data_IF_791165472327
#
_entry.id   IF_791165472327
#
_cell.length_a   1.000
_cell.length_b   1.000
_cell.length_c   1.000
_cell.angle_alpha   90.00
_cell.angle_beta   90.00
_cell.angle_gamma   90.00
#
_symmetry.space_group_name_H-M   'P 1'
#
loop_
_entity.id
_entity.type
_entity.pdbx_description
1 polymer ?
#
# COMPACT_ATOMS: atom_id res chain seq x y z
N UNK A 1 -24.64 23.68 14.62
CA UNK A 1 -25.58 22.87 13.34
C UNK A 1 -25.52 21.15 14.06
N UNK A 2 -25.98 20.62 14.56
CA UNK A 2 -25.93 19.58 15.05
C UNK A 2 -26.08 18.55 13.85
N UNK A 3 -24.87 17.79 13.09
CA UNK A 3 -25.41 16.59 12.14
C UNK A 3 -26.02 15.67 12.73
N UNK A 4 -27.27 15.65 12.89
CA UNK A 4 -27.75 14.00 13.03
C UNK A 4 -27.32 12.77 12.40
N UNK A 5 -26.62 11.90 12.91
CA UNK A 5 -26.03 10.79 12.42
C UNK A 5 -27.02 9.88 12.25
N UNK A 6 -27.08 9.38 10.59
CA UNK A 6 -27.90 8.19 9.89
C UNK A 6 -27.20 7.27 10.80
N UNK A 7 -28.14 6.28 11.18
CA UNK A 7 -27.44 5.16 11.62
C UNK A 7 -28.36 3.87 10.96
N UNK A 8 -27.93 2.64 11.34
CA UNK A 8 -28.63 1.63 10.26
C UNK A 8 -28.68 0.74 11.78
N UNK A 9 -29.59 -0.03 11.81
CA UNK A 9 -29.26 -0.84 13.11
C UNK A 9 -29.69 -2.37 12.45
N UNK A 10 -28.57 -3.22 12.47
CA UNK A 10 -28.58 -4.81 12.18
C UNK A 10 -29.08 -5.33 13.28
N UNK A 11 -29.79 -4.97 14.54
CA UNK A 11 -30.42 -6.07 15.49
C UNK A 11 -29.05 -6.20 16.15
N UNK A 12 -27.66 -6.62 16.07
CA UNK A 12 -26.91 -6.69 16.68
C UNK A 12 -25.65 -5.75 16.68
N UNK A 13 -25.78 -4.50 15.58
CA UNK A 13 -24.49 -3.47 15.52
C UNK A 13 -25.55 -2.50 15.26
N UNK A 14 -24.88 -1.46 15.53
CA UNK A 14 -25.33 -0.01 14.91
C UNK A 14 -23.91 0.46 14.03
N UNK A 15 -24.19 0.95 12.57
CA UNK A 15 -23.76 1.32 11.80
C UNK A 15 -23.76 2.98 11.44
N UNK A 16 -22.72 4.14 11.62
CA UNK A 16 -23.16 5.17 11.39
C UNK A 16 -22.47 5.11 9.68
N UNK A 17 -23.72 5.69 9.15
CA UNK A 17 -23.62 6.18 7.78
C UNK A 17 -23.27 7.45 7.70
N UNK A 18 -22.47 8.19 8.82
CA UNK A 18 -22.49 9.63 8.63
C UNK A 18 -21.24 9.84 9.86
N UNK A 19 -20.46 10.80 9.55
CA UNK A 19 -19.54 11.09 10.68
C UNK A 19 -18.03 10.60 10.28
N UNK A 20 -17.11 10.61 11.20
CA UNK A 20 -15.58 10.16 10.64
C UNK A 20 -15.26 8.81 10.47
N UNK A 21 -16.42 8.00 11.00
CA UNK A 21 -16.41 6.60 10.80
C UNK A 21 -18.16 6.59 9.91
N UNK A 22 -17.46 6.20 8.82
CA UNK A 22 -18.77 6.14 7.84
C UNK A 22 -18.36 4.51 7.05
N UNK A 23 -19.27 3.73 8.09
CA UNK A 23 -19.50 2.25 7.08
C UNK A 23 -19.69 1.82 5.65
N UNK A 24 -20.74 2.96 4.64
CA UNK A 24 -20.99 2.82 3.41
C UNK A 24 -19.42 3.56 2.76
N UNK A 25 -19.05 4.41 3.45
CA UNK A 25 -17.58 5.22 2.69
C UNK A 25 -16.85 3.99 2.86
N UNK A 26 -16.13 3.03 4.10
CA UNK A 26 -15.49 2.40 3.99
C UNK A 26 -15.53 1.01 2.85
N UNK A 27 -17.36 0.34 2.99
CA UNK A 27 -17.44 -0.23 1.73
C UNK A 27 -17.25 0.11 0.72
N UNK A 28 -17.51 1.16 0.35
CA UNK A 28 -16.85 2.00 -1.14
C UNK A 28 -15.43 1.90 -1.80
N UNK A 29 -14.67 1.90 -0.62
CA UNK A 29 -13.35 2.09 -0.94
C UNK A 29 -13.14 0.53 -0.72
N UNK A 30 -13.53 -0.92 -0.05
CA UNK A 30 -13.30 -1.38 -0.61
C UNK A 30 -13.85 -2.22 -1.40
N UNK A 31 -14.92 -2.09 -1.90
CA UNK A 31 -15.31 -2.31 -3.65
C UNK A 31 -14.27 -2.11 -4.81
N UNK A 32 -13.77 -0.64 -4.55
CA UNK A 32 -13.21 -0.05 -5.14
C UNK A 32 -11.22 -0.76 -5.52
N UNK A 33 -11.26 -1.23 -4.10
CA UNK A 33 -9.87 -2.20 -4.05
C UNK A 33 -10.21 -3.06 -4.60
N UNK A 34 -11.16 -3.86 -4.67
CA UNK A 34 -11.40 -4.80 -5.34
C UNK A 34 -11.57 -5.09 -7.05
N UNK A 35 -11.85 -3.84 -7.31
CA UNK A 35 -12.26 -3.93 -8.74
C UNK A 35 -10.97 -3.41 -9.30
N UNK A 36 -9.94 -1.90 -8.60
CA UNK A 36 -8.80 -1.89 -9.06
C UNK A 36 -7.88 -3.28 -9.39
N UNK A 37 -7.87 -4.01 -8.18
CA UNK A 37 -7.05 -5.43 -8.33
C UNK A 37 -7.31 -6.07 -9.64
N UNK A 38 -8.77 -6.41 -10.25
CA UNK A 38 -9.39 -6.85 -10.87
C UNK A 38 -9.02 -6.21 -12.46
N UNK A 39 -9.05 -4.90 -12.54
CA UNK A 39 -8.88 -4.35 -13.80
C UNK A 39 -7.44 -4.24 -14.00
N UNK A 40 -6.40 -3.97 -12.75
CA UNK A 40 -5.33 -4.16 -13.00
C UNK A 40 -5.03 -5.32 -14.09
N UNK A 41 -5.23 -7.00 -13.68
CA UNK A 41 -4.77 -7.84 -13.84
C UNK A 41 -5.62 -8.46 -15.50
N UNK A 42 -7.06 -7.30 -15.63
CA UNK A 42 -7.29 -7.55 -16.79
C UNK A 42 -6.72 -6.62 -18.03
N UNK A 43 -5.72 -5.61 -17.47
CA UNK A 43 -5.35 -4.98 -18.54
C UNK A 43 -3.61 -5.30 -18.68
N UNK A 44 -3.42 -6.01 -17.71
CA UNK A 44 -1.94 -7.02 -17.86
C UNK A 44 -1.45 -7.80 -18.91
N UNK A 45 -0.46 -7.86 -19.39
CA UNK A 45 -0.12 -8.90 -20.43
C UNK A 45 0.65 -9.76 -18.63
N UNK A 46 0.03 -10.97 -19.04
CA UNK A 46 0.84 -12.45 -18.02
C UNK A 46 2.07 -13.04 -18.85
N UNK A 47 3.06 -12.22 -18.94
CA UNK A 47 4.19 -12.66 -19.22
C UNK A 47 5.08 -13.51 -18.59
N UNK A 48 4.56 -13.54 -17.34
CA UNK A 48 5.57 -14.55 -16.22
C UNK A 48 6.52 -13.86 -15.78
N UNK A 49 7.59 -14.83 -15.02
CA UNK A 49 8.96 -13.98 -14.15
C UNK A 49 9.92 -13.38 -15.54
N UNK A 50 10.25 -12.11 -15.02
CA UNK A 50 11.12 -11.09 -15.55
C UNK A 50 12.58 -12.05 -15.47
N UNK A 51 13.11 -12.90 -14.65
CA UNK A 51 14.19 -13.70 -14.67
C UNK A 51 13.71 -15.20 -15.22
N UNK A 52 14.06 -15.68 -16.10
CA UNK A 52 13.45 -17.08 -16.76
C UNK A 52 14.32 -18.28 -16.00
N UNK A 53 13.40 -18.48 -14.84
CA UNK A 53 13.62 -19.38 -13.81
C UNK A 53 12.65 -20.95 -14.75
N UNK A 54 13.81 -21.36 -15.67
CA UNK A 54 13.16 -23.19 -16.70
C UNK A 54 14.43 -23.23 -17.48
N UNK A 55 14.35 -24.58 -18.05
CA UNK A 55 15.23 -24.78 -19.28
C UNK A 55 14.96 -23.76 -20.30
N UNK A 56 15.94 -24.54 -21.53
CA UNK A 56 16.01 -23.82 -22.72
C UNK A 56 14.86 -23.45 -23.52
N UNK A 57 13.89 -24.50 -23.40
CA UNK A 57 12.58 -23.80 -24.08
C UNK A 57 12.11 -22.48 -24.10
N UNK A 58 11.79 -22.71 -22.51
CA UNK A 58 11.52 -21.03 -21.64
C UNK A 58 12.27 -19.72 -22.06
N UNK A 59 13.21 -20.16 -21.92
CA UNK A 59 14.32 -18.78 -22.33
C UNK A 59 14.24 -18.59 -23.90
N UNK A 60 14.08 -19.11 -25.05
CA UNK A 60 13.93 -19.05 -26.17
C UNK A 60 12.33 -18.23 -26.42
N UNK A 61 11.46 -18.81 -25.87
CA UNK A 61 9.88 -17.97 -26.22
C UNK A 61 10.07 -16.44 -25.09
N UNK A 62 11.21 -16.47 -24.67
CA UNK A 62 11.23 -15.19 -24.32
C UNK A 62 12.25 -13.98 -24.32
N UNK A 63 13.32 -14.45 -26.22
CA UNK A 63 14.06 -13.98 -26.03
C UNK A 63 15.68 -14.04 -25.48
N UNK A 64 15.27 -14.66 -24.92
CA UNK A 64 17.14 -15.02 -24.01
C UNK A 64 18.05 -15.64 -24.70
N UNK A 65 17.45 -16.31 -25.55
CA UNK A 65 18.19 -17.29 -26.71
C UNK A 65 18.86 -16.23 -28.16
N UNK A 66 20.14 -16.26 -28.32
CA UNK A 66 20.92 -15.35 -29.59
C UNK A 66 21.39 -16.49 -30.13
N UNK A 67 21.56 -16.22 -31.97
CA UNK A 67 22.20 -16.95 -32.49
C UNK A 67 23.90 -17.33 -32.63
N UNK A 68 24.43 -18.75 -32.58
CA UNK A 68 25.73 -19.31 -32.02
C UNK A 68 26.46 -18.93 -33.09
N UNK A 69 28.05 -19.21 -33.43
CA UNK A 69 28.39 -18.71 -34.36
C UNK A 69 28.10 -20.30 -35.61
N UNK A 70 27.50 -21.06 -35.46
CA UNK A 70 27.16 -22.08 -35.75
C UNK A 70 25.24 -21.71 -36.11
N UNK A 71 25.04 -21.21 -35.99
CA UNK A 71 23.44 -20.88 -36.50
C UNK A 71 22.54 -21.40 -35.52
N UNK A 72 22.79 -22.26 -34.44
CA UNK A 72 22.21 -23.02 -33.18
C UNK A 72 21.54 -21.75 -32.37
N UNK A 73 20.54 -21.67 -31.37
CA UNK A 73 20.19 -20.75 -30.40
C UNK A 73 20.57 -20.87 -28.98
N UNK A 74 21.75 -19.89 -28.87
CA UNK A 74 22.52 -20.06 -27.93
C UNK A 74 22.13 -19.04 -26.52
N UNK A 75 22.46 -19.29 -25.68
CA UNK A 75 21.71 -18.52 -24.07
C UNK A 75 23.20 -17.44 -24.14
N UNK A 76 22.88 -16.00 -25.11
CA UNK A 76 24.20 -15.70 -24.69
C UNK A 76 23.89 -14.22 -22.94
N UNK A 77 24.59 -13.68 -22.65
CA UNK A 77 24.60 -13.41 -21.76
C UNK A 77 23.87 -11.53 -21.91
N UNK A 78 24.02 -11.19 -22.97
CA UNK A 78 23.79 -10.28 -23.56
C UNK A 78 22.28 -10.49 -24.32
N UNK A 79 21.86 -11.30 -24.64
CA UNK A 79 20.40 -11.54 -24.90
C UNK A 79 19.19 -12.10 -23.88
N UNK A 80 20.46 -12.43 -22.73
CA UNK A 80 19.52 -12.91 -21.28
C UNK A 80 19.47 -11.17 -20.69
N UNK A 81 20.21 -10.39 -20.64
CA UNK A 81 20.31 -9.14 -20.41
C UNK A 81 19.16 -8.02 -20.96
N UNK A 82 19.69 -8.20 -21.98
CA UNK A 82 18.04 -7.47 -22.96
C UNK A 82 16.81 -7.88 -22.72
N UNK A 83 16.62 -9.36 -22.43
CA UNK A 83 15.00 -9.31 -22.12
C UNK A 83 14.66 -9.27 -21.17
N UNK A 84 16.03 -9.12 -19.55
CA UNK A 84 15.36 -8.98 -18.37
C UNK A 84 15.59 -7.41 -18.55
N UNK A 85 16.05 -6.43 -18.89
CA UNK A 85 15.88 -5.26 -19.14
C UNK A 85 14.36 -4.67 -19.94
N UNK A 86 14.17 -5.47 -20.95
CA UNK A 86 12.80 -5.52 -21.41
C UNK A 86 11.43 -5.56 -20.74
N UNK A 87 11.78 -7.23 -19.75
CA UNK A 87 10.91 -7.46 -19.03
C UNK A 87 10.27 -6.42 -17.94
N UNK A 88 11.37 -5.69 -17.35
CA UNK A 88 11.65 -4.72 -16.32
C UNK A 88 10.94 -3.30 -16.39
N UNK A 89 11.10 -2.91 -17.71
CA UNK A 89 10.57 -1.41 -18.12
C UNK A 89 9.45 -0.86 -17.27
N UNK A 90 8.25 -1.61 -17.71
CA UNK A 90 7.06 -1.14 -16.64
C UNK A 90 7.50 -1.00 -14.92
N UNK A 91 7.50 -2.27 -14.70
CA UNK A 91 8.21 -2.09 -12.96
C UNK A 91 9.14 -1.45 -12.57
N UNK A 92 10.17 -0.62 -13.47
CA UNK A 92 11.48 0.39 -13.49
C UNK A 92 10.15 1.55 -13.52
N UNK A 93 9.57 1.60 -13.97
CA UNK A 93 8.86 2.96 -14.67
C UNK A 93 7.95 3.32 -13.36
N UNK A 94 7.35 2.30 -12.90
CA UNK A 94 6.61 2.35 -11.37
C UNK A 94 7.34 2.47 -10.02
N UNK A 95 8.32 2.23 -10.04
CA UNK A 95 9.29 2.68 -9.04
C UNK A 95 10.20 3.89 -9.46
N UNK A 96 10.43 4.14 -10.30
CA UNK A 96 10.68 5.41 -10.51
C UNK A 96 9.36 6.87 -10.44
N UNK A 97 8.76 6.46 -10.72
CA UNK A 97 7.41 6.92 -10.57
C UNK A 97 7.16 7.18 -8.79
N UNK A 98 7.41 6.07 -8.61
CA UNK A 98 7.29 5.74 -6.64
C UNK A 98 8.16 6.59 -5.92
N UNK A 99 9.36 6.95 -6.53
CA UNK A 99 9.97 7.53 -5.73
C UNK A 99 9.60 8.91 -6.28
N UNK A 100 9.89 9.39 -7.01
CA UNK A 100 8.89 10.95 -7.40
C UNK A 100 7.86 11.55 -6.15
N UNK A 101 6.90 10.43 -6.28
CA UNK A 101 5.46 10.70 -5.64
C UNK A 101 6.05 10.36 -3.82
N UNK A 102 6.80 9.92 -3.15
CA UNK A 102 7.72 9.79 -2.23
C UNK A 102 8.19 11.35 -1.76
N UNK A 103 8.94 11.15 -2.13
CA UNK A 103 10.24 12.82 -2.20
C UNK A 103 9.29 14.04 -1.91
N UNK A 104 8.24 14.16 -3.02
CA UNK A 104 7.21 15.15 -3.17
C UNK A 104 6.51 15.31 -1.93
N UNK A 105 6.32 14.10 -1.41
CA UNK A 105 5.26 13.87 -0.27
C UNK A 105 6.07 13.86 1.09
N UNK A 106 7.11 14.10 1.09
CA UNK A 106 7.99 14.37 1.75
C UNK A 106 8.31 15.25 2.19
N UNK A 107 8.56 16.50 0.88
CA UNK A 107 8.53 17.98 1.06
C UNK A 107 7.34 18.69 1.15
N UNK A 108 6.35 18.03 1.05
CA UNK A 108 4.90 18.84 1.14
C UNK A 108 4.81 18.77 2.80
N UNK A 109 5.67 18.16 3.38
CA UNK A 109 5.82 17.35 5.04
C UNK A 109 6.79 18.39 5.65
N UNK A 110 7.78 19.07 5.02
CA UNK A 110 8.45 20.01 5.34
C UNK A 110 8.50 21.29 4.85
N UNK A 111 7.42 21.56 3.49
CA UNK A 111 6.70 22.87 3.17
C UNK A 111 6.05 23.30 3.94
N UNK A 112 5.16 22.02 4.39
CA UNK A 112 3.92 22.96 5.59
C UNK A 112 4.81 23.52 7.16
N UNK A 113 5.76 22.74 7.78
CA UNK A 113 6.21 23.60 8.20
C UNK A 113 7.33 24.49 8.83
N UNK A 114 7.79 24.18 7.38
CA UNK A 114 8.47 26.28 6.78
C UNK A 114 7.37 27.14 6.59
N UNK A 115 6.36 26.63 6.14
CA UNK A 115 5.01 27.88 5.72
C UNK A 115 4.90 28.14 7.10
N UNK A 116 4.30 27.70 8.06
CA UNK A 116 4.03 27.76 9.29
C UNK A 116 4.94 28.32 10.21
N UNK A 117 6.06 27.85 10.13
CA UNK A 117 7.47 28.92 11.42
C UNK A 117 8.26 29.48 10.96
N UNK A 118 8.45 29.37 8.99
CA UNK A 118 9.81 29.92 8.74
C UNK A 118 9.25 31.27 8.10
N UNK A 119 8.28 30.89 7.22
CA UNK A 119 7.98 31.87 5.85
C UNK A 119 6.60 32.78 6.20
N UNK A 120 5.89 32.02 7.97
CA UNK A 120 5.27 32.11 8.22
C UNK A 120 3.63 32.66 7.00
N UNK A 121 3.59 31.96 6.11
CA UNK A 121 2.45 32.18 4.53
C UNK A 121 1.02 31.39 5.62
N UNK A 122 0.79 30.72 6.80
CA UNK A 122 -0.02 30.12 6.80
C UNK A 122 -0.09 31.06 8.52
N UNK A 123 -1.62 31.50 8.80
CA UNK A 123 -1.84 32.49 10.21
C UNK A 123 -1.55 31.03 11.09
N UNK A 124 -1.21 31.25 12.21
CA UNK A 124 -0.87 30.88 13.43
C UNK A 124 -2.47 30.01 13.96
N UNK A 125 -3.36 30.75 14.16
CA UNK A 125 -4.84 30.23 14.53
C UNK A 125 -5.28 29.58 13.43
N UNK A 126 -4.91 29.04 11.95
CA UNK A 126 -5.04 28.13 11.05
C UNK A 126 -4.59 26.88 10.55
N UNK A 127 -3.48 26.68 12.24
CA UNK A 127 -2.73 25.36 12.32
C UNK A 127 -3.25 24.60 13.60
N UNK A 128 -3.99 23.53 13.03
CA UNK A 128 -4.68 22.78 14.34
C UNK A 128 -3.50 21.75 14.22
N UNK A 129 -3.83 21.27 16.07
CA UNK A 129 -2.62 20.27 16.14
C UNK A 129 -2.46 19.12 15.61
N UNK A 130 -3.78 18.65 14.77
CA UNK A 130 -3.48 17.89 14.29
C UNK A 130 -2.44 17.72 12.57
N UNK A 131 -2.41 19.19 12.07
CA UNK A 131 -1.82 19.36 11.02
C UNK A 131 -0.17 18.93 10.95
N UNK A 132 0.60 18.08 12.47
CA UNK A 132 1.90 17.44 12.11
C UNK A 132 1.84 16.26 12.29
N UNK A 133 0.23 15.70 12.76
CA UNK A 133 -0.23 14.49 12.80
C UNK A 133 -0.36 13.97 11.24
N UNK A 134 -1.24 14.64 10.75
CA UNK A 134 -1.89 14.58 9.45
C UNK A 134 -0.56 14.04 8.45
N UNK A 135 0.44 14.95 8.53
CA UNK A 135 1.69 15.26 8.17
C UNK A 135 2.42 14.07 8.02
N UNK A 136 2.54 13.49 9.41
CA UNK A 136 3.78 12.16 9.45
C UNK A 136 2.62 11.11 9.09
N UNK A 137 1.65 11.01 9.01
CA UNK A 137 0.81 9.83 8.37
C UNK A 137 1.28 9.59 7.10
N UNK A 138 1.30 10.59 6.36
CA UNK A 138 1.55 10.76 4.80
C UNK A 138 2.84 10.17 4.80
N UNK A 139 4.22 10.20 5.29
CA UNK A 139 5.44 8.97 5.37
C UNK A 139 5.08 8.02 6.13
N UNK A 140 4.51 8.07 7.12
CA UNK A 140 4.13 6.33 7.47
C UNK A 140 3.31 5.42 6.20
N UNK A 141 2.66 5.86 5.54
CA UNK A 141 1.76 5.26 5.24
C UNK A 141 2.72 4.98 3.20
N UNK A 142 3.92 5.33 3.32
CA UNK A 142 4.31 4.92 2.34
C UNK A 142 5.63 3.72 2.20
N UNK A 143 4.90 3.06 2.74
CA UNK A 143 6.11 2.12 3.43
C UNK A 143 6.63 1.05 1.87
N UNK A 144 8.09 1.26 2.81
CA UNK A 144 8.82 0.40 1.57
C UNK A 144 8.52 -1.15 1.42
N UNK A 145 7.28 -1.68 1.81
CA UNK A 145 6.74 -3.23 1.10
C UNK A 145 6.29 -3.17 0.30
N UNK A 146 5.81 -2.18 -0.45
CA UNK A 146 5.57 -2.11 -1.72
C UNK A 146 6.57 -1.97 -2.51
N UNK A 147 8.02 -1.92 -2.77
CA UNK A 147 9.21 -1.80 -3.48
C UNK A 147 9.35 -3.11 -3.66
N UNK A 148 9.63 -3.61 -2.41
CA UNK A 148 10.16 -4.96 -2.32
C UNK A 148 9.25 -5.88 -2.73
N UNK A 149 7.99 -5.88 -2.75
CA UNK A 149 6.59 -6.91 -2.92
C UNK A 149 7.14 -6.94 -5.03
N UNK A 150 6.86 -5.67 -5.33
CA UNK A 150 6.84 -5.06 -6.51
C UNK A 150 7.97 -5.45 -7.35
N UNK A 151 9.24 -5.73 -6.50
CA UNK A 151 10.59 -6.42 -7.07
C UNK A 151 10.57 -7.74 -7.18
N UNK A 152 10.22 -8.42 -5.75
CA UNK A 152 10.09 -9.72 -5.98
C UNK A 152 8.78 -10.46 -6.55
N UNK A 153 8.01 -9.67 -6.36
CA UNK A 153 6.68 -9.93 -7.87
C UNK A 153 6.87 -10.45 -9.34
N UNK A 154 7.84 -9.31 -9.75
CA UNK A 154 8.24 -8.37 -11.03
C UNK A 154 9.29 -10.14 -10.97
N UNK A 155 10.48 -10.18 -10.48
CA UNK A 155 11.85 -11.03 -10.75
C UNK A 155 10.78 -12.70 -10.81
N UNK A 156 10.41 -12.77 -10.09
CA UNK A 156 9.81 -14.62 -9.52
C UNK A 156 8.53 -15.05 -10.11
N UNK A 157 7.69 -13.89 -10.46
CA UNK A 157 6.02 -14.46 -10.52
C UNK A 157 5.74 -13.73 -11.84
N UNK A 158 5.42 -12.62 -12.40
CA UNK A 158 5.05 -11.72 -13.46
C UNK A 158 5.54 -10.52 -13.51
N UNK A 159 6.14 -9.53 -14.59
CA UNK A 159 6.73 -8.97 -15.08
C UNK A 159 5.76 -7.57 -15.58
N UNK A 160 5.08 -8.23 -16.46
CA UNK A 160 4.18 -7.42 -16.76
C UNK A 160 2.58 -7.06 -15.89
N UNK A 161 2.12 -8.17 -15.46
CA UNK A 161 1.13 -7.48 -14.15
C UNK A 161 1.86 -6.99 -13.18
N UNK A 162 2.77 -7.13 -12.68
CA UNK A 162 3.88 -6.44 -11.31
C UNK A 162 3.88 -4.23 -12.11
N UNK A 163 4.33 -4.39 -13.07
CA UNK A 163 4.11 -3.35 -14.09
C UNK A 163 3.00 -2.07 -14.06
N UNK A 164 1.60 -3.15 -14.17
CA UNK A 164 0.62 -2.42 -14.38
C UNK A 164 0.19 -2.10 -12.80
N UNK A 165 -0.21 -3.22 -12.01
CA UNK A 165 -0.15 -3.24 -10.64
C UNK A 165 0.65 -1.64 -10.01
N UNK A 166 1.99 -1.90 -10.44
CA UNK A 166 2.91 -0.83 -9.45
C UNK A 166 2.30 0.80 -9.99
N UNK A 167 2.50 1.19 -11.58
CA UNK A 167 2.19 2.05 -12.25
C UNK A 167 0.37 2.60 -11.37
N UNK A 168 -0.48 1.72 -11.31
CA UNK A 168 -1.98 2.21 -10.43
C UNK A 168 -1.97 2.13 -9.12
N UNK A 169 -1.37 1.92 -8.16
CA UNK A 169 -0.34 2.28 -6.62
C UNK A 169 0.33 3.47 -6.62
N UNK A 170 0.88 3.96 -8.07
CA UNK A 170 1.48 5.31 -7.68
C UNK A 170 0.65 6.34 -7.82
N UNK A 171 -0.70 6.17 -9.24
CA UNK A 171 -1.72 6.50 -9.18
C UNK A 171 -2.37 7.05 -8.05
N UNK A 172 -2.61 6.01 -7.06
CA UNK A 172 -3.39 5.96 -6.24
C UNK A 172 -2.86 6.82 -5.34
N UNK A 173 -1.38 6.55 -5.09
CA UNK A 173 -0.65 7.57 -4.01
C UNK A 173 -0.16 9.27 -4.43
N UNK A 174 -0.53 9.64 -6.13
CA UNK A 174 -1.03 10.59 -6.37
C UNK A 174 -1.72 11.67 -5.99
N UNK A 175 -3.34 10.78 -5.42
CA UNK A 175 -4.63 11.03 -5.33
C UNK A 175 -4.60 11.40 -3.64
N UNK A 176 -3.55 10.43 -2.87
CA UNK A 176 -3.58 10.20 -1.72
C UNK A 176 -3.92 11.71 -0.77
N UNK A 177 -2.93 12.35 -1.02
CA UNK A 177 -2.84 14.23 -0.30
C UNK A 177 -4.38 15.13 -0.31
N UNK A 178 -5.06 14.58 -1.44
CA UNK A 178 -6.02 15.50 -2.27
C UNK A 178 -7.15 15.22 -0.91
N UNK A 179 -7.12 14.03 -1.03
CA UNK A 179 -8.60 13.30 0.36
C UNK A 179 -7.90 14.27 1.18
N UNK A 180 -6.89 14.45 2.12
CA UNK A 180 -6.54 15.05 3.33
C UNK A 180 -6.83 16.46 3.54
N UNK A 181 -6.81 16.95 2.42
CA UNK A 181 -6.43 18.50 1.78
C UNK A 181 -7.50 18.78 1.87
N UNK A 182 -9.03 18.08 1.01
CA UNK A 182 -10.17 18.59 0.79
C UNK A 182 -10.89 18.31 2.58
N UNK A 183 -10.34 17.21 3.07
CA UNK A 183 -11.54 17.22 4.54
C UNK A 183 -10.61 18.32 5.66
N UNK A 184 -9.49 18.54 5.58
CA UNK A 184 -8.64 18.80 6.76
C UNK A 184 -8.75 17.84 8.37
N UNK A 185 -9.28 16.57 8.12
CA UNK A 185 -9.26 15.80 9.44
C UNK A 185 -9.19 14.02 8.78
N UNK A 186 -8.74 13.29 9.36
CA UNK A 186 -8.60 11.76 9.18
C UNK A 186 -10.47 11.20 9.31
N UNK A 187 -10.71 11.06 8.40
CA UNK A 187 -11.99 10.17 7.94
C UNK A 187 -11.61 9.09 7.26
N UNK A 188 -12.79 8.10 7.14
CA UNK A 188 -12.93 6.76 5.71
C UNK A 188 -12.36 6.81 4.62
N UNK A 189 -12.43 8.04 4.13
CA UNK A 189 -12.43 8.45 2.59
C UNK A 189 -11.20 8.36 2.32
N UNK A 190 -10.01 7.99 3.08
CA UNK A 190 -8.78 7.92 2.29
C UNK A 190 -9.34 6.44 2.21
N UNK A 191 -9.52 5.34 2.66
CA UNK A 191 -10.50 4.18 1.91
C UNK A 191 -10.25 3.36 0.94
N UNK A 192 -11.26 4.61 -0.26
CA UNK A 192 -10.57 4.73 -1.44
C UNK A 192 -9.39 4.54 -2.44
N UNK A 193 -8.42 5.33 -1.20
CA UNK A 193 -7.24 4.99 -1.50
C UNK A 193 -6.10 3.81 -1.22
N UNK A 194 -6.38 3.64 0.01
CA UNK A 194 -5.57 2.63 1.10
C UNK A 194 -6.21 1.68 0.49
N UNK A 195 -7.76 1.05 0.40
CA UNK A 195 -8.37 -0.82 0.28
C UNK A 195 -7.48 -0.88 -1.64
N UNK A 196 -7.75 0.01 -2.52
CA UNK A 196 -6.86 -0.35 -4.09
C UNK A 196 -5.00 -0.62 -3.25
N UNK A 197 -4.46 0.02 -2.64
CA UNK A 197 -3.02 0.11 -2.25
C UNK A 197 -2.86 -1.00 -1.71
N UNK A 198 -3.50 -1.85 -0.48
CA UNK A 198 -3.38 -2.63 0.00
C UNK A 198 -4.25 -4.11 -1.29
N UNK A 199 -4.91 -4.04 -1.87
CA UNK A 199 -5.08 -4.88 -2.51
C UNK A 199 -3.98 -5.33 -3.58
N UNK A 200 -3.61 -4.16 -4.38
CA UNK A 200 -2.36 -4.56 -5.27
C UNK A 200 -1.08 -5.15 -4.45
N UNK A 201 -0.77 -4.64 -3.33
CA UNK A 201 0.42 -5.10 -2.44
C UNK A 201 -0.17 -6.63 -1.94
N UNK A 202 -1.31 -6.79 -1.77
CA UNK A 202 -1.63 -8.08 -0.88
C UNK A 202 -1.59 -9.32 -2.73
N UNK A 203 -1.87 -8.99 -3.56
CA UNK A 203 -1.26 -9.34 -4.83
C UNK A 203 -0.24 -9.55 -5.29
N UNK A 204 0.83 -8.49 -4.92
CA UNK A 204 1.86 -9.17 -5.12
C UNK A 204 2.52 -9.87 -4.45
N UNK A 205 2.27 -9.85 -3.15
CA UNK A 205 2.99 -10.51 -2.37
C UNK A 205 2.65 -12.49 -1.85
N UNK A 206 0.78 -12.14 -2.54
CA UNK A 206 0.25 -13.60 -2.28
C UNK A 206 0.74 -14.68 -3.11
N UNK A 207 1.34 -13.76 -4.77
CA UNK A 207 1.90 -14.35 -5.69
C UNK A 207 3.28 -15.08 -5.24
N UNK A 208 3.84 -13.83 -4.80
CA UNK A 208 5.54 -14.67 -4.26
C UNK A 208 4.93 -15.53 -3.11
N UNK A 209 4.26 -15.54 -2.61
CA UNK A 209 4.11 -16.69 -1.56
C UNK A 209 3.38 -17.83 -2.48
N UNK A 210 2.89 -17.99 -3.52
CA UNK A 210 2.11 -19.36 -3.82
C UNK A 210 3.67 -19.70 -4.80
N UNK A 211 4.07 -18.34 -5.23
CA UNK A 211 5.45 -19.12 -6.18
C UNK A 211 6.34 -19.70 -5.43
N UNK A 212 6.35 -19.68 -3.98
CA UNK A 212 7.46 -19.91 -3.02
C UNK A 212 7.09 -21.67 -2.47
N UNK A 213 5.59 -21.50 -2.64
CA UNK A 213 5.28 -23.00 -2.03
C UNK A 213 5.20 -23.89 -3.35
N UNK A 214 5.59 -23.46 -4.38
CA UNK A 214 5.96 -24.10 -5.62
C UNK A 214 4.28 -24.10 -6.71
N UNK A 215 3.36 -23.35 -6.18
CA UNK A 215 2.34 -23.21 -6.92
C UNK A 215 2.98 -22.24 -8.71
N UNK A 216 1.74 -22.22 -9.11
CA UNK A 216 1.60 -21.37 -10.67
C UNK A 216 0.79 -20.36 -10.57
N UNK A 217 0.85 -19.27 -9.66
CA UNK A 217 0.02 -17.77 -9.88
C UNK A 217 -0.24 -17.04 -10.94
N UNK A 218 0.42 -17.13 -12.08
CA UNK A 218 0.59 -16.83 -13.38
C UNK A 218 -0.80 -17.86 -14.07
N UNK A 219 -1.00 -19.25 -14.05
CA UNK A 219 -1.81 -20.00 -14.56
C UNK A 219 -2.88 -20.08 -13.46
N UNK A 220 -3.01 -19.68 -12.17
CA UNK A 220 -4.05 -19.59 -11.53
C UNK A 220 -4.93 -18.38 -11.86
N UNK A 221 -4.44 -17.16 -12.00
CA UNK A 221 -5.13 -16.18 -12.21
C UNK A 221 -5.66 -16.29 -13.58
N UNK A 222 -4.65 -16.43 -14.79
CA UNK A 222 -5.27 -16.82 -15.96
C UNK A 222 -6.94 -17.86 -16.24
N UNK A 223 -6.67 -19.06 -14.75
CA UNK A 223 -7.91 -19.64 -14.85
C UNK A 223 -8.94 -18.98 -14.00
N UNK A 224 -8.83 -18.29 -13.22
CA UNK A 224 -9.41 -17.39 -12.64
C UNK A 224 -9.22 -15.73 -12.34
N UNK A 225 -9.39 -14.97 -13.28
CA UNK A 225 -9.10 -13.88 -13.56
C UNK A 225 -9.72 -12.79 -12.69
N UNK A 226 -10.53 -13.01 -12.59
CA UNK A 226 -11.70 -12.11 -10.83
C UNK A 226 -10.81 -12.71 -9.58
N UNK A 227 -11.21 -14.11 -9.54
CA UNK A 227 -11.13 -14.68 -8.23
C UNK A 227 -9.88 -14.84 -7.56
N UNK A 228 -8.64 -14.68 -8.52
CA UNK A 228 -6.80 -14.62 -8.16
C UNK A 228 -6.75 -13.19 -7.55
N UNK A 229 -7.48 -12.17 -8.13
CA UNK A 229 -7.15 -11.01 -7.46
C UNK A 229 -8.10 -10.41 -6.46
N UNK A 230 -9.28 -11.03 -6.34
CA UNK A 230 -9.68 -10.60 -5.13
C UNK A 230 -9.21 -11.66 -3.96
N UNK A 231 -8.53 -12.96 -4.36
CA UNK A 231 -8.07 -13.34 -2.91
C UNK A 231 -6.89 -12.18 -3.15
N UNK A 232 -5.82 -12.18 -3.70
CA UNK A 232 -4.69 -11.48 -3.22
C UNK A 232 -5.45 -9.88 -2.79
N UNK A 233 -6.36 -9.08 -2.86
CA UNK A 233 -6.72 -8.06 -2.16
C UNK A 233 -7.26 -8.33 -0.81
N UNK A 234 -8.56 -9.80 -0.44
CA UNK A 234 -8.11 -10.16 0.96
C UNK A 234 -7.02 -10.20 1.94
N UNK A 235 -5.92 -10.91 0.73
CA UNK A 235 -4.73 -11.08 1.37
C UNK A 235 -4.02 -9.79 1.97
N UNK A 236 -4.13 -8.81 0.88
CA UNK A 236 -3.35 -7.78 1.15
C UNK A 236 -4.25 -6.93 2.82
N UNK A 237 -5.76 -6.95 2.01
CA UNK A 237 -6.40 -5.60 3.43
C UNK A 237 -6.46 -6.42 5.05
N UNK A 238 -6.14 -7.91 5.16
CA UNK A 238 -6.10 -8.62 6.74
C UNK A 238 -4.54 -8.50 6.52
N UNK A 239 -3.17 -8.50 5.95
CA UNK A 239 -2.26 -7.85 6.15
C UNK A 239 -1.44 -6.56 5.89
N UNK A 240 -2.47 -5.74 5.95
CA UNK A 240 -2.05 -5.02 5.77
C UNK A 240 -2.88 -3.00 6.16
N UNK A 241 -4.17 -3.79 6.54
CA UNK A 241 -4.82 -3.64 7.45
C UNK A 241 -4.93 -4.53 8.88
N UNK A 242 -3.78 -5.07 9.88
CA UNK A 242 -3.98 -5.27 10.65
C UNK A 242 -5.01 -5.25 11.92
N UNK A 243 -4.83 -3.62 11.64
CA UNK A 243 -6.38 -3.14 11.93
C UNK A 243 -7.59 -4.12 12.82
N UNK A 244 -8.19 -4.97 12.21
CA UNK A 244 -9.47 -5.55 12.71
C UNK A 244 -8.97 -6.83 13.55
N UNK A 245 -8.09 -7.86 13.02
CA UNK A 245 -8.08 -8.87 14.09
C UNK A 245 -7.06 -8.78 15.18
N UNK A 246 -6.00 -7.96 14.93
CA UNK A 246 -4.51 -7.68 15.69
C UNK A 246 -4.62 -6.49 16.54
N UNK A 247 -5.34 -5.51 15.43
CA UNK A 247 -4.74 -3.93 16.12
C UNK A 247 -5.68 -3.81 17.63
N UNK A 248 -7.23 -4.14 17.62
CA UNK A 248 -7.33 -4.48 19.06
C UNK A 248 -6.77 -4.73 20.42
N UNK A 249 -5.69 -5.56 19.72
CA UNK A 249 -4.28 -6.56 21.08
C UNK A 249 -3.41 -5.59 21.04
N UNK A 250 -2.89 -5.17 19.70
CA UNK A 250 -1.83 -3.98 20.04
C UNK A 250 -1.87 -2.68 20.69
N UNK A 251 -3.23 -1.82 20.15
CA UNK A 251 -3.76 -0.72 21.08
C UNK A 251 -3.63 -1.29 22.81
N UNK A 252 -4.60 -2.10 22.81
CA UNK A 252 -4.69 -2.71 24.49
C UNK A 252 -3.30 -2.82 25.04
N UNK A 253 -2.40 -3.62 23.99
CA UNK A 253 -1.01 -4.08 24.90
C UNK A 253 -0.06 -2.70 25.04
N UNK A 254 -0.29 -1.63 24.31
CA UNK A 254 0.13 -0.09 23.93
C UNK A 254 -0.59 0.67 24.91
N UNK A 255 -1.48 0.38 25.08
CA UNK A 255 -2.42 1.38 26.58
C UNK A 255 -1.49 1.18 27.42
N UNK A 256 -1.81 -0.31 27.55
CA UNK A 256 -1.31 -0.91 28.79
C UNK A 256 0.11 -1.12 29.86
N UNK A 257 0.95 -1.01 28.36
CA UNK A 257 2.41 -0.27 28.16
C UNK A 257 2.60 0.90 28.77
N UNK A 258 2.06 1.86 28.31
CA UNK A 258 2.38 3.51 27.95
C UNK A 258 1.67 3.70 29.24
N UNK A 259 0.71 3.27 30.04
CA UNK A 259 0.37 3.34 31.31
C UNK A 259 1.06 2.73 32.18
N UNK A 260 2.07 1.48 32.15
CA UNK A 260 2.52 0.94 33.13
C UNK A 260 3.93 1.95 33.38
N UNK A 261 4.68 2.41 32.19
CA UNK A 261 5.27 3.23 31.66
C UNK A 261 5.65 5.14 32.58
N UNK A 262 4.09 5.49 32.21
CA UNK A 262 3.46 6.59 32.46
C UNK A 262 2.70 6.97 34.01
N UNK A 263 2.77 5.73 34.81
CA UNK A 263 1.91 5.56 35.92
C UNK A 263 2.87 7.07 36.66
N UNK A 264 2.16 8.04 37.32
CA UNK A 264 2.58 8.74 37.97
C UNK A 264 3.17 8.35 39.05
N UNK A 265 4.92 8.76 39.26
CA UNK A 265 5.44 7.89 40.52
C UNK A 265 4.97 8.87 41.53
N UNK A 266 4.30 7.22 42.37
CA UNK A 266 4.12 7.77 43.80
C UNK A 266 3.96 8.42 44.30
N UNK A 267 5.21 8.38 44.66
CA UNK A 267 6.75 9.13 45.65
C UNK A 267 6.35 10.70 45.29
N UNK A 268 6.22 10.90 44.00
CA UNK A 268 6.40 12.56 43.18
C UNK A 268 4.78 13.23 43.81
N UNK A 269 3.55 12.05 43.69
CA UNK A 269 2.82 12.78 43.89
C UNK A 269 2.21 13.13 46.01
N UNK A 270 3.09 12.31 46.79
CA UNK A 270 2.84 12.37 47.95
C UNK A 270 4.12 13.62 48.28
N UNK A 271 5.30 14.32 47.42
CA UNK A 271 6.02 15.22 47.92
C UNK A 271 5.07 16.69 47.42
N UNK A 272 4.52 16.54 45.97
CA UNK A 272 3.83 17.39 45.92
C UNK A 272 2.80 17.90 46.81
N UNK A 273 2.08 16.84 47.29
CA UNK A 273 0.67 16.88 48.67
C UNK A 273 1.68 17.53 49.89
N UNK A 274 2.83 17.26 49.87
CA UNK A 274 3.61 17.38 51.41
C UNK A 274 4.24 18.86 51.17
N UNK A 275 4.27 19.33 49.89
CA UNK A 275 4.77 20.86 49.90
C UNK A 275 3.78 21.76 49.37
N UNK A 276 2.49 21.38 49.69
CA UNK A 276 1.22 22.23 49.73
C UNK A 276 0.76 22.08 50.70
N UNK A 277 0.73 21.60 52.13
CA UNK A 277 0.60 21.79 53.44
C UNK A 277 1.85 22.94 54.20
#
# INVERSE_FOLDING_TARGET
MRIRSTMVHLGFMELPLSGPFNFAIASGGMLMGIVVSILCYQLSELTGPALPLGGAEALKARGFLGFGDDGGDVLTIEAAVDGFAKACRVPMLATVSWSVVYYNMLGTSVNGMCAVHIFKMIPPDKVTPDWSNISSRFSGNMAPVFLTSLWLYTIFVDAGSAGVLGLALVVQRLVYPFFYMVQGKFTFWFEFVTQPGYGINGCLMLGVIVTVLGGDWVSMVKASPYLMPFYGWVFGSFTLFPGLPFAPAFAFLHYKIFRALHAPDPKASEDESKAMV
#
